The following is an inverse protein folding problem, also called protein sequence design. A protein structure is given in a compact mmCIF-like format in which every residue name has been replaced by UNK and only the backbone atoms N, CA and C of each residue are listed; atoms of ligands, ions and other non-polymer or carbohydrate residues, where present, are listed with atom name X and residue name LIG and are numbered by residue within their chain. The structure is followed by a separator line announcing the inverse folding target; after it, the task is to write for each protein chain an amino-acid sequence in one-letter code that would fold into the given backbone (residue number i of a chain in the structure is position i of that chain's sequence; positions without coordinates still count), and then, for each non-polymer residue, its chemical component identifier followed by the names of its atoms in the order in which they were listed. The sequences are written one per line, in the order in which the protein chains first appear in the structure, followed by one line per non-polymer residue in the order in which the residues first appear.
data_IF_694270133864
#
_entry.id   IF_694270133864
#
_cell.length_a   1.000
_cell.length_b   1.000
_cell.length_c   1.000
_cell.angle_alpha   90.00
_cell.angle_beta   90.00
_cell.angle_gamma   90.00
#
_symmetry.space_group_name_H-M   'P 1'
#
loop_
_entity.id
_entity.type
_entity.pdbx_description
1 polymer ?
#
# COMPACT_ATOMS: atom_id res chain seq x y z
N UNK A 1 2.32 17.19 -4.17
CA UNK A 1 2.12 16.74 -3.45
C UNK A 1 3.03 15.86 -1.97
N UNK A 2 2.74 16.36 -1.10
CA UNK A 2 3.98 15.74 -0.05
C UNK A 2 3.89 14.47 -0.10
N UNK A 3 4.93 13.23 -0.30
CA UNK A 3 5.39 12.19 -0.21
C UNK A 3 4.87 11.53 1.04
N UNK A 4 4.25 10.64 1.48
CA UNK A 4 3.54 10.18 2.64
C UNK A 4 4.62 9.76 3.74
N UNK A 5 4.60 10.07 5.15
CA UNK A 5 5.57 9.57 5.87
C UNK A 5 6.05 8.24 5.80
N UNK A 6 4.21 7.85 5.21
CA UNK A 6 4.58 5.68 5.12
C UNK A 6 3.96 5.55 3.89
N UNK A 7 4.33 3.99 3.59
CA UNK A 7 3.97 3.61 2.32
C UNK A 7 3.32 2.46 2.68
N UNK A 8 2.34 1.77 2.32
CA UNK A 8 1.68 0.54 2.68
C UNK A 8 1.30 -0.18 1.62
N UNK A 9 1.76 -1.64 1.57
CA UNK A 9 1.76 -2.46 0.86
C UNK A 9 0.95 -3.53 1.68
N UNK A 10 0.08 -3.68 0.20
CA UNK A 10 -0.98 -5.19 1.01
C UNK A 10 -0.88 -5.94 -0.15
N UNK A 11 -0.87 -7.57 0.28
CA UNK A 11 -0.56 -8.26 -0.93
C UNK A 11 -1.45 -9.63 -0.27
N UNK A 12 -2.13 -10.26 -1.35
CA UNK A 12 -2.84 -11.25 -0.85
C UNK A 12 -2.13 -12.36 -0.98
N UNK A 13 -2.09 -13.49 0.35
CA UNK A 13 -1.54 -14.27 0.65
C UNK A 13 -1.38 -15.76 -0.13
N UNK A 14 -2.59 -15.52 -0.11
CA UNK A 14 -3.15 -17.25 -1.12
C UNK A 14 -2.85 -16.82 -2.22
N UNK A 15 -2.16 -18.14 -2.76
CA UNK A 15 -1.79 -18.99 -3.80
C UNK A 15 -2.40 -18.96 -4.95
N UNK A 16 -3.62 -19.34 -4.96
CA UNK A 16 -4.82 -19.31 -5.92
C UNK A 16 -5.02 -18.12 -6.73
N UNK A 17 -5.13 -17.27 -5.53
CA UNK A 17 -5.85 -15.47 -6.04
C UNK A 17 -4.98 -14.82 -6.29
N UNK A 18 -3.18 -15.05 -5.93
CA UNK A 18 -2.23 -14.41 -6.36
C UNK A 18 -1.34 -14.90 -7.53
N UNK A 19 -2.22 -16.16 -7.89
CA UNK A 19 -1.28 -16.77 -9.66
C UNK A 19 -2.45 -16.28 -10.47
N UNK A 20 -3.39 -14.75 -10.18
CA UNK A 20 -4.37 -14.44 -11.23
C UNK A 20 -3.36 -12.90 -11.15
N UNK A 21 -2.92 -12.56 -10.64
CA UNK A 21 -2.30 -11.26 -10.65
C UNK A 21 -0.88 -11.09 -10.50
N UNK A 22 -0.09 -10.33 -11.32
CA UNK A 22 1.40 -10.00 -10.83
C UNK A 22 1.96 -9.38 -9.68
N UNK A 23 3.16 -9.63 -9.33
CA UNK A 23 3.69 -9.29 -8.00
C UNK A 23 3.20 -8.01 -7.69
N UNK A 24 3.12 -7.14 -8.92
CA UNK A 24 3.05 -5.83 -8.49
C UNK A 24 1.55 -5.11 -8.78
N UNK A 25 0.64 -6.64 -9.49
CA UNK A 25 -0.75 -5.86 -9.51
C UNK A 25 -1.60 -6.45 -7.94
N UNK A 26 -0.85 -7.56 -7.61
CA UNK A 26 -1.30 -8.31 -6.06
C UNK A 26 -0.71 -7.25 -5.16
N UNK A 27 0.50 -6.12 -4.93
CA UNK A 27 0.54 -4.65 -3.91
C UNK A 27 -0.19 -4.31 -4.51
N UNK A 28 -0.96 -3.61 -3.44
CA UNK A 28 -1.60 -2.19 -3.28
C UNK A 28 -0.42 -1.32 -2.62
N UNK A 29 -0.91 -0.64 -3.41
CA UNK A 29 0.40 0.89 -2.78
C UNK A 29 -0.90 1.93 -2.75
N UNK A 30 -1.14 2.03 -1.74
CA UNK A 30 -2.08 2.89 -1.83
C UNK A 30 -2.08 3.99 -1.37
N UNK A 31 -2.07 5.24 -1.79
CA UNK A 31 -1.98 6.98 -1.11
C UNK A 31 -3.28 6.35 -0.32
N UNK A 32 -2.14 6.71 0.80
CA UNK A 32 -2.93 6.23 2.13
C UNK A 32 -3.09 7.44 2.71
N UNK A 33 -4.40 8.05 2.85
CA UNK A 33 -4.94 9.04 3.31
C UNK A 33 -4.87 9.06 4.96
N UNK A 34 -4.83 7.83 5.32
CA UNK A 34 -5.19 7.77 6.78
C UNK A 34 -4.41 5.73 7.23
N UNK A 35 -3.94 5.57 8.26
CA UNK A 35 -3.11 4.52 8.82
C UNK A 35 -2.90 4.84 10.43
N UNK A 36 -2.97 3.89 10.86
CA UNK A 36 -2.94 3.54 12.28
C UNK A 36 -2.57 1.81 12.66
N UNK A 37 -1.82 1.62 13.23
CA UNK A 37 -1.48 0.28 14.13
C UNK A 37 -1.30 0.26 15.45
N UNK A 38 -2.59 -0.58 16.58
CA UNK A 38 -3.19 -0.47 17.82
C UNK A 38 -2.28 -1.85 17.75
N UNK A 39 -1.86 -1.93 19.20
CA UNK A 39 -1.21 -3.32 20.09
C UNK A 39 -2.10 -3.26 21.13
N UNK A 40 -2.68 -4.01 21.83
CA UNK A 40 -3.91 -4.37 23.10
C UNK A 40 -3.05 -5.76 23.67
N UNK A 41 -3.36 -5.27 25.06
CA UNK A 41 -3.02 -6.51 25.94
C UNK A 41 -4.36 -6.71 26.70
N UNK A 42 -5.24 -7.94 26.41
CA UNK A 42 -6.53 -8.32 27.01
C UNK A 42 -5.71 -8.80 28.70
N UNK A 43 -6.03 -7.79 29.89
CA UNK A 43 -5.30 -7.99 30.83
C UNK A 43 -6.22 -8.92 32.10
N UNK A 44 -5.56 -9.65 32.80
CA UNK A 44 -6.47 -10.26 34.11
C UNK A 44 -6.11 -9.73 35.32
N UNK A 45 -7.08 -9.30 35.96
CA UNK A 45 -7.24 -8.71 37.35
C UNK A 45 -6.63 -9.85 38.37
N UNK A 46 -5.51 -9.66 39.39
CA UNK A 46 -5.32 -10.56 40.39
C UNK A 46 -5.57 -9.74 41.60
N UNK A 47 -6.01 -10.39 42.49
CA UNK A 47 -6.26 -9.44 43.92
C UNK A 47 -5.08 -10.35 45.05
N UNK A 48 -4.15 -9.32 45.26
CA UNK A 48 -3.13 -9.68 45.98
C UNK A 48 -2.53 -9.11 47.30
N UNK A 49 -2.77 -9.08 48.39
CA UNK A 49 -2.39 -8.41 49.70
C UNK A 49 -3.68 -7.47 49.82
N UNK A 50 -4.91 -7.77 48.88
CA UNK A 50 -5.89 -6.22 49.38
C UNK A 50 -5.52 -5.43 48.04
N UNK A 51 -4.90 -5.26 47.25
CA UNK A 51 -4.23 -4.56 45.94
C UNK A 51 -4.56 -5.37 44.63
N UNK A 52 -4.70 -4.17 43.37
CA UNK A 52 -5.36 -4.82 42.22
C UNK A 52 -3.90 -5.48 41.10
N UNK A 53 -3.30 -6.45 41.33
CA UNK A 53 -2.17 -6.61 40.25
C UNK A 53 -2.79 -6.81 38.89
N UNK A 54 -1.77 -6.85 38.01
CA UNK A 54 -2.06 -7.27 36.51
C UNK A 54 -1.09 -8.51 36.01
N UNK A 55 -2.07 -9.14 35.39
CA UNK A 55 -1.49 -10.35 34.24
C UNK A 55 -1.61 -10.16 32.81
N UNK A 56 -1.20 -10.89 31.75
CA UNK A 56 -1.34 -10.78 30.45
C UNK A 56 -2.23 -11.85 30.66
N UNK A 57 -3.59 -11.87 29.77
CA UNK A 57 -3.99 -12.86 29.28
C UNK A 57 -3.70 -13.27 27.72
N UNK A 58 -3.74 -12.18 27.18
CA UNK A 58 -3.72 -12.05 25.11
C UNK A 58 -3.06 -10.93 24.80
N UNK A 59 -2.70 -11.10 23.76
CA UNK A 59 -2.15 -9.62 22.70
C UNK A 59 -3.10 -9.43 21.49
N UNK A 60 -3.82 -8.71 21.46
CA UNK A 60 -4.56 -7.96 20.09
C UNK A 60 -3.49 -7.00 19.57
N UNK A 61 -3.86 -7.60 18.04
CA UNK A 61 -3.09 -6.46 17.48
C UNK A 61 -3.82 -6.01 15.99
N UNK A 62 -4.38 -5.02 15.83
CA UNK A 62 -4.62 -4.33 14.62
C UNK A 62 -4.19 -2.87 13.97
N UNK A 63 -4.80 -3.53 12.05
CA UNK A 63 -4.06 -2.25 11.03
C UNK A 63 -5.28 -1.83 10.62
N UNK A 64 -5.46 -0.15 11.29
CA UNK A 64 -6.50 0.02 9.93
C UNK A 64 -5.54 1.36 9.23
N UNK A 65 -6.67 0.73 7.75
CA UNK A 65 -6.06 1.55 6.58
C UNK A 65 -6.93 2.48 5.83
N UNK A 66 -7.13 3.74 5.80
CA UNK A 66 -7.92 4.24 4.68
C UNK A 66 -6.76 4.95 3.21
N UNK A 67 -7.99 4.40 2.20
CA UNK A 67 -7.24 4.19 0.52
C UNK A 67 -8.44 4.85 -0.48
N UNK A 68 -7.84 5.75 -1.44
CA UNK A 68 -8.56 6.45 -2.25
C UNK A 68 -8.44 5.22 -3.41
N UNK A 69 -10.00 5.27 -3.63
CA UNK A 69 -10.43 3.87 -4.79
C UNK A 69 -10.11 4.84 -6.03
N UNK A 70 -9.04 3.93 -6.91
CA UNK A 70 -9.25 3.58 -8.11
C UNK A 70 -9.72 2.38 -8.96
N UNK A 71 -10.92 3.50 -9.47
CA UNK A 71 -12.18 2.68 -10.80
C UNK A 71 -10.70 1.69 -11.21
N UNK A 72 -11.62 0.81 -11.41
CA UNK A 72 -10.42 -0.55 -12.26
C UNK A 72 -8.88 -0.90 -11.52
N UNK A 73 -8.77 -0.38 -10.71
CA UNK A 73 -7.91 -1.55 -10.11
C UNK A 73 -7.80 -2.43 -9.43
N UNK A 74 -6.64 -3.46 -9.84
CA UNK A 74 -7.22 -4.74 -9.91
C UNK A 74 -6.57 -5.76 -8.55
N UNK A 75 -5.70 -4.31 -7.92
CA UNK A 75 -5.24 -5.03 -6.41
C UNK A 75 -6.48 -4.58 -5.11
N UNK A 76 -7.03 -3.40 -5.89
CA UNK A 76 -8.71 -2.95 -4.70
C UNK A 76 -9.62 -3.96 -4.84
N UNK A 77 -10.05 -4.28 -6.32
CA UNK A 77 -10.83 -5.25 -6.59
C UNK A 77 -10.03 -6.75 -6.06
N UNK A 78 -9.02 -7.25 -5.85
CA UNK A 78 -8.78 -8.30 -5.66
C UNK A 78 -8.48 -8.41 -3.88
N UNK A 79 -8.22 -7.08 -3.13
CA UNK A 79 -8.53 -6.89 -1.53
C UNK A 79 -9.69 -7.18 -1.32
N UNK A 80 -11.13 -6.60 -1.99
CA UNK A 80 -12.51 -6.77 -2.14
C UNK A 80 -12.92 -8.25 -2.28
N UNK A 81 -12.25 -9.25 -3.01
CA UNK A 81 -12.93 -10.38 -2.87
C UNK A 81 -12.03 -11.34 -1.88
N UNK A 82 -10.42 -11.30 -1.38
CA UNK A 82 -9.80 -11.84 -0.45
C UNK A 82 -10.78 -11.36 0.62
N UNK A 83 -11.52 -10.26 0.91
CA UNK A 83 -12.16 -9.98 2.28
C UNK A 83 -13.44 -10.92 1.91
N UNK A 84 -14.18 -11.13 1.05
CA UNK A 84 -15.63 -11.80 0.86
C UNK A 84 -15.01 -13.30 0.75
N UNK A 85 -13.90 -14.05 0.42
CA UNK A 85 -13.29 -15.19 0.95
C UNK A 85 -12.72 -15.72 2.14
N UNK A 86 -12.66 -14.96 2.93
CA UNK A 86 -11.72 -14.93 3.98
C UNK A 86 -10.53 -15.18 4.06
N UNK A 87 -9.70 -14.99 3.18
CA UNK A 87 -8.49 -14.96 2.69
C UNK A 87 -7.17 -14.21 3.60
N UNK A 88 -6.35 -14.32 3.39
CA UNK A 88 -4.81 -14.21 4.37
C UNK A 88 -4.17 -12.89 3.69
N UNK A 89 -3.94 -11.98 4.09
CA UNK A 89 -2.86 -10.94 3.45
C UNK A 89 -1.83 -11.14 4.16
N UNK A 90 -0.32 -9.94 3.59
CA UNK A 90 0.56 -9.56 3.95
C UNK A 90 0.18 -8.22 3.66
N UNK A 91 1.28 -7.84 4.86
CA UNK A 91 0.60 -6.12 4.57
C UNK A 91 2.22 -5.72 5.58
N UNK A 92 3.18 -4.75 4.43
CA UNK A 92 4.16 -3.97 4.86
C UNK A 92 4.06 -2.88 5.16
N UNK A 93 4.19 -2.01 6.36
CA UNK A 93 4.34 -0.50 6.63
C UNK A 93 5.69 -0.07 6.65
N UNK A 94 6.17 0.72 5.47
CA UNK A 94 7.07 1.39 5.57
C UNK A 94 7.44 2.99 6.08
N UNK A 95 8.14 3.28 6.96
CA UNK A 95 8.32 5.01 6.70
C UNK A 95 9.07 5.21 5.87
N UNK A 96 9.24 6.39 4.86
CA UNK A 96 9.83 6.48 3.76
C UNK A 96 11.24 7.60 3.99
N UNK A 97 10.96 8.17 5.07
CA UNK A 97 11.82 8.59 5.54
C UNK A 97 13.31 7.51 6.21
N UNK A 98 14.63 7.70 5.88
CA UNK A 98 15.78 6.87 6.31
C UNK A 98 15.77 7.49 7.86
N UNK A 99 16.40 6.66 8.87
CA UNK A 99 16.77 6.43 9.93
C UNK A 99 18.34 5.42 9.85
N UNK A 100 19.32 5.85 10.05
CA UNK A 100 20.58 5.45 10.44
C UNK A 100 20.91 4.78 9.05
N UNK A 101 20.18 5.28 7.79
CA UNK A 101 20.69 5.13 6.36
C UNK A 101 19.70 3.62 5.98
N UNK A 102 18.70 3.60 6.76
CA UNK A 102 17.83 2.26 6.72
C UNK A 102 16.19 2.97 6.70
N UNK A 103 15.78 2.59 5.62
CA UNK A 103 14.27 2.46 5.79
C UNK A 103 13.42 1.86 6.75
N UNK A 104 12.84 1.56 7.93
CA UNK A 104 12.42 1.24 9.49
C UNK A 104 10.88 0.74 8.65
N UNK A 105 10.06 -0.54 9.12
CA UNK A 105 8.88 -1.01 8.64
C UNK A 105 8.83 -1.94 9.84
N UNK A 106 7.23 -2.51 9.43
CA UNK A 106 6.20 -3.80 9.81
C UNK A 106 5.87 -4.55 9.20
N UNK A 107 6.06 -6.03 9.32
CA UNK A 107 5.20 -6.68 8.53
C UNK A 107 4.24 -7.77 9.29
N UNK A 108 3.18 -7.79 8.75
CA UNK A 108 2.44 -8.44 9.32
C UNK A 108 1.69 -9.44 8.54
N UNK A 109 1.42 -10.99 8.59
CA UNK A 109 -0.11 -11.38 8.19
C UNK A 109 -1.19 -10.97 8.54
N UNK A 110 -2.08 -10.42 8.23
CA UNK A 110 -3.65 -10.31 8.65
C UNK A 110 -4.70 -11.10 8.24
N UNK A 111 -5.89 -11.09 8.42
CA UNK A 111 -7.03 -10.96 8.19
C UNK A 111 -8.19 -9.81 8.02
N UNK A 112 -8.77 -9.62 7.05
CA UNK A 112 -9.47 -8.49 6.87
C UNK A 112 -10.43 -8.07 7.69
N UNK A 113 -10.92 -7.90 8.73
CA UNK A 113 -12.24 -8.34 9.55
C UNK A 113 -13.22 -7.55 8.74
N UNK A 114 -13.12 -6.16 8.64
CA UNK A 114 -13.95 -5.29 7.59
C UNK A 114 -13.74 -4.93 6.18
N UNK A 115 -14.18 -4.37 5.60
CA UNK A 115 -13.66 -3.49 4.25
C UNK A 115 -14.98 -2.49 3.56
N UNK A 116 -14.93 -1.62 4.07
CA UNK A 116 -15.97 -0.39 4.00
C UNK A 116 -15.92 0.46 2.68
N UNK A 117 -16.73 0.70 1.67
CA UNK A 117 -16.60 1.78 0.95
C UNK A 117 -17.42 2.87 0.84
N UNK A 118 -16.75 3.69 1.32
CA UNK A 118 -17.50 5.25 0.80
C UNK A 118 -17.84 6.05 0.39
N UNK A 119 -18.72 6.73 -0.71
CA UNK A 119 -18.98 7.03 -1.74
C UNK A 119 -19.34 8.67 -1.45
N UNK A 120 -18.68 10.13 -1.53
CA UNK A 120 -19.31 10.79 -1.55
C UNK A 120 -19.36 11.82 -2.95
N UNK A 121 -19.43 13.12 -3.45
CA UNK A 121 -19.75 13.63 -4.69
C UNK A 121 -18.68 14.38 -4.60
N UNK A 122 -17.23 14.41 -3.64
CA UNK A 122 -16.28 14.79 -3.47
C UNK A 122 -14.99 13.71 -4.09
N UNK A 123 -14.55 12.57 -2.55
CA UNK A 123 -13.70 11.65 -2.98
C UNK A 123 -14.64 10.33 -2.68
N UNK A 124 -14.05 9.03 -3.37
CA UNK A 124 -14.33 8.02 -2.57
C UNK A 124 -13.21 7.01 -2.00
N UNK A 125 -13.93 6.28 -0.68
CA UNK A 125 -12.74 6.15 0.13
C UNK A 125 -12.96 4.78 0.17
N UNK A 126 -11.79 3.87 0.60
CA UNK A 126 -12.32 2.78 1.60
C UNK A 126 -11.21 2.22 2.23
N UNK A 127 -11.94 2.12 3.44
CA UNK A 127 -11.13 1.59 4.68
C UNK A 127 -11.50 0.10 5.39
N UNK A 128 -9.93 0.02 5.83
CA UNK A 128 -10.02 -1.75 5.85
C UNK A 128 -9.88 -1.69 7.78
N UNK A 129 -10.22 -2.87 8.03
CA UNK A 129 -9.72 -3.00 9.30
C UNK A 129 -9.78 -4.43 9.48
N UNK A 130 -8.09 -4.66 9.40
CA UNK A 130 -7.81 -5.67 9.42
C UNK A 130 -7.00 -6.25 11.10
N UNK A 131 -7.08 -7.53 11.73
CA UNK A 131 -6.72 -8.43 12.87
C UNK A 131 -5.60 -8.27 12.04
N UNK A 132 -4.26 -8.59 13.02
CA UNK A 132 -2.62 -9.35 12.61
C UNK A 132 -2.76 -10.62 13.15
N UNK A 133 -2.25 -11.29 12.61
CA UNK A 133 -2.23 -13.04 12.66
C UNK A 133 -1.20 -13.11 13.87
N UNK A 134 -1.16 -13.59 15.05
CA UNK A 134 -0.19 -13.97 15.93
C UNK A 134 0.78 -12.49 16.04
N UNK A 135 1.40 -11.93 15.47
CA UNK A 135 2.03 -10.91 15.69
C UNK A 135 2.39 -9.95 14.79
N UNK A 136 2.82 -8.93 15.02
CA UNK A 136 3.57 -8.06 13.82
C UNK A 136 5.24 -8.11 13.95
N UNK A 137 6.33 -7.99 13.10
CA UNK A 137 7.60 -7.88 13.37
C UNK A 137 8.34 -6.93 12.64
N UNK A 138 8.65 -6.01 13.36
CA UNK A 138 9.44 -5.01 13.16
C UNK A 138 11.00 -5.44 11.70
N UNK A 139 10.92 -4.87 10.80
CA UNK A 139 12.62 -5.06 10.07
C UNK A 139 13.01 -3.56 9.34
N UNK A 140 13.83 -3.75 9.00
CA UNK A 140 14.67 -2.82 7.87
C UNK A 140 14.75 -3.10 7.00
N UNK A 141 15.33 -2.05 6.11
CA UNK A 141 15.60 -2.35 4.67
C UNK A 141 16.73 -1.25 3.82
N UNK A 142 17.79 -1.43 3.09
CA UNK A 142 18.42 -0.05 2.83
C UNK A 142 17.50 0.47 1.85
N UNK A 143 17.09 0.16 0.91
CA UNK A 143 16.08 0.68 0.11
C UNK A 143 15.09 0.21 -0.20
N UNK A 144 13.58 1.24 0.01
CA UNK A 144 12.19 0.41 -0.57
C UNK A 144 12.52 0.64 -2.28
N UNK A 145 11.86 -0.12 -2.57
CA UNK A 145 11.64 0.43 -4.63
C UNK A 145 11.59 1.64 -5.08
N UNK A 146 11.99 2.09 -5.52
CA UNK A 146 11.74 3.41 -6.21
C UNK A 146 10.21 3.64 -6.99
N UNK A 147 9.64 2.62 -6.79
CA UNK A 147 8.28 2.72 -7.66
C UNK A 147 7.52 3.08 -6.63
N UNK A 148 7.62 2.78 -4.97
CA UNK A 148 6.52 3.11 -4.23
C UNK A 148 6.82 3.97 -3.56
N UNK A 149 8.63 4.61 -3.90
CA UNK A 149 8.62 5.84 -3.27
C UNK A 149 7.41 7.10 -4.38
N UNK A 150 7.99 6.62 -5.51
CA UNK A 150 7.08 7.89 -6.44
C UNK A 150 6.32 6.86 -7.77
N UNK A 151 5.22 6.78 -7.21
CA UNK A 151 4.00 6.15 -8.31
C UNK A 151 3.82 6.87 -9.58
N UNK A 152 4.00 7.98 -9.21
CA UNK A 152 3.76 9.33 -10.25
C UNK A 152 5.20 9.41 -11.37
N UNK A 153 6.25 8.69 -11.13
CA UNK A 153 7.23 9.22 -11.77
C UNK A 153 7.71 8.05 -12.98
N UNK A 154 6.86 7.38 -12.62
CA UNK A 154 6.35 5.78 -13.73
C UNK A 154 5.54 6.32 -14.70
N UNK A 155 4.87 7.40 -14.68
CA UNK A 155 4.02 7.92 -15.77
C UNK A 155 5.01 8.48 -16.96
N UNK A 156 4.49 8.36 -18.59
CA UNK A 156 5.13 8.68 -19.24
C UNK A 156 4.74 10.52 -19.11
N UNK A 157 6.36 10.93 -18.93
CA UNK A 157 6.43 12.54 -18.89
C UNK A 157 6.50 12.81 -20.40
N UNK A 158 5.86 14.07 -20.89
CA UNK A 158 6.05 14.19 -22.52
C UNK A 158 7.00 15.46 -22.34
N UNK A 159 8.32 15.21 -22.54
CA UNK A 159 9.47 16.11 -22.82
C UNK A 159 9.14 16.92 -23.70
N UNK A 160 9.57 18.14 -23.55
CA UNK A 160 9.34 19.11 -24.84
C UNK A 160 9.89 18.50 -25.68
N UNK A 161 8.83 18.92 -26.88
CA UNK A 161 9.29 18.30 -28.39
C UNK A 161 9.37 19.97 -29.33
N UNK A 162 10.39 19.87 -29.93
CA UNK A 162 10.72 21.39 -31.18
C UNK A 162 9.94 20.90 -31.74
N UNK A 163 9.08 22.35 -32.20
CA UNK A 163 8.13 22.44 -32.96
C UNK A 163 8.68 21.59 -34.22
N UNK A 164 8.25 20.76 -35.36
CA UNK A 164 7.96 19.82 -36.38
C UNK A 164 9.17 18.65 -35.91
N UNK A 165 9.82 18.23 -34.83
CA UNK A 165 10.74 17.45 -34.36
C UNK A 165 10.14 16.39 -34.89
N UNK A 166 8.24 15.62 -34.45
CA UNK A 166 8.32 14.59 -34.94
C UNK A 166 7.03 14.78 -35.30
N UNK A 167 6.30 13.53 -35.78
CA UNK A 167 5.36 13.35 -37.08
C UNK A 167 3.81 12.04 -35.78
N UNK A 168 2.86 12.36 -36.00
CA UNK A 168 2.32 11.62 -35.33
C UNK A 168 1.75 11.70 -33.98
N UNK A 169 0.89 10.79 -33.35
CA UNK A 169 0.39 10.31 -31.83
C UNK A 169 1.69 10.14 -30.66
N UNK A 170 1.47 10.93 -29.50
CA UNK A 170 2.60 10.28 -28.50
C UNK A 170 3.25 8.92 -28.84
N UNK A 171 2.01 7.53 -28.86
CA UNK A 171 1.95 6.36 -28.33
C UNK A 171 2.79 6.10 -29.97
N UNK A 172 2.62 6.70 -31.34
CA UNK A 172 3.08 6.10 -32.62
C UNK A 172 4.59 7.15 -33.67
N UNK A 173 4.70 8.40 -32.63
CA UNK A 173 6.03 9.31 -33.15
C UNK A 173 6.51 8.58 -33.69
N UNK A 174 6.98 9.65 -34.82
CA UNK A 174 8.27 9.42 -35.55
C UNK A 174 8.87 10.42 -35.41
N UNK A 175 10.08 10.53 -35.46
CA UNK A 175 11.36 11.30 -35.35
C UNK A 175 10.95 11.67 -37.18
N UNK A 176 11.31 13.62 -37.43
CA UNK A 176 11.05 13.72 -38.60
C UNK A 176 12.86 13.88 -39.05
N UNK A 177 13.26 13.25 -40.26
CA UNK A 177 14.63 13.40 -40.40
C UNK A 177 14.67 14.72 -41.42
N UNK A 178 15.68 15.47 -40.51
CA UNK A 178 15.90 16.82 -41.84
C UNK A 178 16.50 16.35 -43.02
N UNK A 179 15.74 16.30 -44.11
CA UNK A 179 16.25 16.49 -45.46
C UNK A 179 17.09 17.62 -45.57
N UNK A 180 18.32 17.66 -45.26
CA UNK A 180 19.41 18.55 -45.84
C UNK A 180 18.77 18.82 -47.21
N UNK A 181 18.41 20.34 -46.94
CA UNK A 181 18.19 21.00 -48.62
C UNK A 181 19.61 21.38 -48.96
N UNK A 182 19.93 20.82 -49.42
CA UNK A 182 21.06 21.69 -50.46
C UNK A 182 20.91 22.44 -50.87
N UNK A 183 20.88 23.81 -50.76
CA UNK A 183 20.92 24.93 -51.58
C UNK A 183 22.11 24.71 -52.39
#
# INVERSE_FOLDING_TARGET
MAQDKYIVALQIADKDLAKKLTIEEATLLGSLAEGGHTISNDLAEIIQGGKKDYSRNSVEEEIKLTLDVVPGDKGQLALKESVKQFKQLRVWIWETKKRDGKHHGVFAYVVIEEHEWSFDDEDNKIEITAKVKFNSADGTINDLPKEWLNPSALAPVVEFEDMNAYEDSYENRTKKQLLAVVI
#
